data_IF_767415602270
#
_entry.id   IF_767415602270
#
_cell.length_a   1.000
_cell.length_b   1.000
_cell.length_c   1.000
_cell.angle_alpha   90.00
_cell.angle_beta   90.00
_cell.angle_gamma   90.00
#
_symmetry.space_group_name_H-M   'P 1'
#
loop_
_entity.id
_entity.type
_entity.pdbx_description
1 polymer ?
#
# COMPACT_ATOMS: atom_id res chain seq x y z
N UNK A 1 12.81 43.10 25.72
CA UNK A 1 13.69 42.20 25.21
C UNK A 1 12.74 40.92 24.68
N UNK A 2 12.09 40.63 23.60
CA UNK A 2 11.30 39.67 23.13
C UNK A 2 12.54 38.99 22.69
N UNK A 3 12.60 37.44 23.00
CA UNK A 3 13.20 36.26 22.69
C UNK A 3 12.42 35.87 21.33
N UNK A 4 12.54 36.02 20.07
CA UNK A 4 11.91 35.52 18.73
C UNK A 4 12.64 34.27 18.92
N UNK A 5 11.61 33.40 19.16
CA UNK A 5 11.85 31.99 19.04
C UNK A 5 11.80 31.93 17.72
N UNK A 6 12.92 31.19 16.94
CA UNK A 6 12.43 31.37 15.61
C UNK A 6 12.54 29.48 15.76
N UNK A 7 11.26 29.23 15.22
CA UNK A 7 10.79 27.83 15.00
C UNK A 7 11.41 27.14 13.68
N UNK A 8 12.23 26.84 13.63
CA UNK A 8 12.72 26.05 12.47
C UNK A 8 11.75 24.77 11.81
N UNK A 9 10.78 24.92 11.32
CA UNK A 9 10.23 24.01 10.20
C UNK A 9 10.75 23.35 9.26
N UNK A 10 11.86 22.30 9.85
CA UNK A 10 12.28 21.42 8.98
C UNK A 10 10.99 20.96 8.29
N UNK A 11 10.50 21.03 6.91
CA UNK A 11 9.83 20.20 6.31
C UNK A 11 10.84 18.93 6.15
N UNK A 12 10.16 17.78 6.51
CA UNK A 12 10.35 16.66 6.39
C UNK A 12 9.86 16.59 4.82
N UNK A 13 10.74 16.60 4.38
CA UNK A 13 10.78 16.07 2.79
C UNK A 13 10.44 14.63 2.76
N UNK A 14 9.48 14.10 2.65
CA UNK A 14 9.04 12.48 3.11
C UNK A 14 9.78 11.83 1.52
N UNK A 15 11.06 12.07 1.71
CA UNK A 15 11.63 11.31 0.21
C UNK A 15 11.45 9.81 0.20
N UNK A 16 11.01 9.30 -0.83
CA UNK A 16 10.24 8.23 -0.97
C UNK A 16 11.95 6.97 -0.75
N UNK A 17 11.53 6.18 0.25
CA UNK A 17 13.15 5.31 0.41
C UNK A 17 12.71 4.03 0.09
N UNK A 18 13.61 3.62 -0.49
CA UNK A 18 13.66 2.33 -1.55
C UNK A 18 14.36 1.55 -0.76
N UNK A 19 13.90 -0.06 -0.81
CA UNK A 19 13.90 -1.02 -0.09
C UNK A 19 14.23 -2.25 -1.00
N UNK A 20 15.23 -2.97 -0.52
CA UNK A 20 15.35 -4.75 -1.26
C UNK A 20 15.08 -5.47 -0.34
N UNK A 21 14.07 -7.03 -0.74
CA UNK A 21 13.96 -8.16 0.54
C UNK A 21 14.10 -9.01 -0.02
N UNK A 22 14.39 -10.00 0.64
CA UNK A 22 14.16 -11.59 -0.10
C UNK A 22 13.24 -12.36 0.80
N UNK A 23 12.28 -12.82 0.18
CA UNK A 23 11.09 -13.65 1.90
C UNK A 23 11.35 -15.02 1.34
N UNK A 24 11.61 -15.66 2.26
CA UNK A 24 11.60 -16.82 2.30
C UNK A 24 10.11 -17.62 2.37
N UNK A 25 9.33 -17.86 0.96
CA UNK A 25 7.66 -17.97 1.01
C UNK A 25 7.82 -19.83 0.43
N UNK A 26 8.90 -20.36 0.92
CA UNK A 26 8.78 -21.73 -0.08
C UNK A 26 7.85 -22.61 0.34
N UNK A 27 7.12 -22.11 1.31
CA UNK A 27 6.10 -23.05 2.30
C UNK A 27 5.04 -23.21 1.38
N UNK A 28 4.42 -24.59 0.97
CA UNK A 28 2.97 -24.48 0.27
C UNK A 28 1.77 -24.66 1.42
N UNK A 29 2.23 -24.22 2.83
CA UNK A 29 1.25 -24.57 3.93
C UNK A 29 1.13 -23.03 4.38
N UNK A 30 2.59 -22.49 5.01
CA UNK A 30 2.69 -21.61 5.93
C UNK A 30 3.10 -20.05 5.25
N UNK A 31 1.74 -18.99 5.78
CA UNK A 31 2.24 -17.78 4.63
C UNK A 31 3.42 -17.08 5.81
N UNK A 32 4.46 -15.98 5.60
CA UNK A 32 5.32 -15.25 5.66
C UNK A 32 4.67 -14.53 5.63
N UNK A 33 4.59 -13.38 6.85
CA UNK A 33 3.78 -11.92 7.45
C UNK A 33 5.11 -11.20 7.20
N UNK A 34 4.74 -10.15 6.34
CA UNK A 34 6.07 -8.91 6.00
C UNK A 34 5.32 -7.65 6.76
N UNK A 35 5.98 -6.70 7.40
CA UNK A 35 5.58 -5.09 7.82
C UNK A 35 6.37 -4.62 7.04
N UNK A 36 5.41 -3.62 6.48
CA UNK A 36 6.23 -2.62 5.49
C UNK A 36 7.55 -1.29 6.55
N UNK A 37 6.67 -1.28 7.91
CA UNK A 37 6.82 -0.10 8.92
C UNK A 37 8.06 -0.92 9.32
N UNK A 38 8.28 -1.75 9.38
CA UNK A 38 9.80 -3.00 10.68
C UNK A 38 10.43 -3.08 9.16
N UNK A 39 9.97 -3.21 7.67
CA UNK A 39 11.07 -3.61 6.59
C UNK A 39 11.54 -5.12 6.80
N UNK A 40 10.88 -6.02 7.54
CA UNK A 40 10.92 -7.49 7.93
C UNK A 40 9.80 -8.25 7.94
N UNK A 41 10.12 -9.94 8.12
CA UNK A 41 9.04 -10.60 8.25
C UNK A 41 8.94 -10.43 9.75
N UNK A 42 7.96 -11.02 10.41
CA UNK A 42 7.34 -10.79 11.35
C UNK A 42 6.45 -12.20 11.81
N UNK A 43 6.74 -12.95 13.10
CA UNK A 43 5.71 -14.07 13.50
C UNK A 43 4.72 -13.25 14.27
N UNK A 44 3.63 -14.28 13.67
CA UNK A 44 2.08 -14.02 14.19
C UNK A 44 1.47 -14.73 14.76
N UNK A 45 0.78 -14.75 15.77
CA UNK A 45 -0.26 -15.73 16.33
C UNK A 45 -1.41 -15.76 15.51
N UNK A 46 -1.98 -14.67 15.59
CA UNK A 46 -3.39 -14.32 15.07
C UNK A 46 -3.02 -13.04 14.29
N UNK A 47 -3.05 -13.90 12.94
CA UNK A 47 -2.27 -12.80 11.55
C UNK A 47 -3.85 -12.04 11.33
N UNK A 48 -5.00 -13.00 11.31
CA UNK A 48 -6.32 -12.48 10.87
C UNK A 48 -7.28 -11.32 11.89
N UNK A 49 -6.79 -11.13 12.78
CA UNK A 49 -6.91 -9.74 14.03
C UNK A 49 -5.86 -9.00 14.33
N UNK A 50 -5.04 -8.96 13.36
CA UNK A 50 -3.62 -8.28 13.91
C UNK A 50 -3.50 -6.66 12.87
N UNK A 51 -3.14 -6.18 12.92
CA UNK A 51 -2.38 -4.56 11.95
C UNK A 51 -1.43 -4.58 11.50
N UNK A 52 -0.23 -5.29 12.52
CA UNK A 52 1.17 -5.52 12.81
C UNK A 52 1.64 -6.07 11.56
N UNK A 53 1.00 -6.55 10.72
CA UNK A 53 1.53 -7.43 8.89
C UNK A 53 0.56 -6.33 7.96
N UNK A 54 1.08 -6.37 6.74
CA UNK A 54 0.94 -5.30 5.46
C UNK A 54 0.52 -6.52 4.71
N UNK A 55 1.46 -7.29 3.90
CA UNK A 55 1.74 -8.13 3.41
C UNK A 55 1.98 -9.43 3.65
N UNK A 56 1.63 -10.51 2.93
CA UNK A 56 2.56 -11.77 3.37
C UNK A 56 2.12 -12.85 2.31
N UNK A 57 3.27 -14.30 1.84
CA UNK A 57 4.05 -14.87 0.96
C UNK A 57 3.41 -16.02 1.06
N UNK A 58 3.13 -17.25 0.04
CA UNK A 58 3.31 -18.54 0.34
C UNK A 58 3.33 -18.84 -1.23
N UNK A 59 4.68 -19.43 -1.32
CA UNK A 59 4.88 -19.84 -2.80
C UNK A 59 4.40 -18.30 -3.92
N UNK A 60 3.98 -18.42 -5.00
CA UNK A 60 3.90 -17.26 -5.64
C UNK A 60 2.30 -16.47 -5.39
N UNK A 61 1.48 -16.65 -4.28
CA UNK A 61 0.45 -16.06 -3.57
C UNK A 61 1.22 -15.19 -2.83
N UNK A 62 0.05 -14.27 -3.08
CA UNK A 62 0.65 -12.71 -2.34
C UNK A 62 -0.63 -12.36 -1.99
N UNK A 63 -0.79 -11.52 -0.83
CA UNK A 63 -2.14 -11.52 0.37
C UNK A 63 -1.45 -9.63 0.84
N UNK A 64 -2.63 -9.49 1.00
CA UNK A 64 -2.69 -8.02 1.92
C UNK A 64 -3.87 -8.06 3.02
N UNK A 65 -3.69 -7.36 4.20
CA UNK A 65 -4.43 -7.44 5.22
C UNK A 65 -5.13 -6.56 5.09
N UNK A 66 -6.27 -7.37 4.37
CA UNK A 66 -7.90 -7.04 3.95
C UNK A 66 -8.76 -8.01 3.19
N UNK A 67 -10.07 -7.40 3.59
CA UNK A 67 -11.28 -8.35 3.25
C UNK A 67 -11.05 -9.54 3.84
N UNK A 68 -11.10 -10.93 2.97
CA UNK A 68 -10.74 -12.22 4.06
C UNK A 68 -9.84 -12.28 4.33
N UNK A 69 -8.64 -11.43 4.34
CA UNK A 69 -7.35 -12.15 5.26
C UNK A 69 -7.01 -11.74 6.65
N UNK A 70 -7.55 -10.45 6.56
CA UNK A 70 -7.34 -9.71 8.09
C UNK A 70 -8.43 -8.47 7.99
N UNK A 71 -8.36 -8.24 9.53
CA UNK A 71 -8.89 -6.66 9.81
C UNK A 71 -8.33 -5.43 9.09
N UNK A 72 -7.48 -5.52 8.82
CA UNK A 72 -6.96 -4.45 8.21
C UNK A 72 -7.29 -3.55 7.01
N UNK A 73 -7.24 -1.89 6.38
CA UNK A 73 -7.69 -1.53 5.46
C UNK A 73 -6.64 -1.58 4.18
N UNK A 74 -6.47 -2.85 4.12
CA UNK A 74 -4.61 -2.65 3.31
C UNK A 74 -5.79 -2.96 1.92
N UNK A 75 -5.17 -3.23 0.81
CA UNK A 75 -5.59 -3.64 -0.53
C UNK A 75 -4.50 -3.33 -1.27
N UNK A 76 -4.58 -3.84 -2.44
CA UNK A 76 -3.34 -3.55 -3.70
C UNK A 76 -4.11 -3.20 -5.10
N UNK A 77 -3.47 -2.58 -6.08
CA UNK A 77 -3.73 -2.20 -7.27
C UNK A 77 -2.51 -2.42 -8.17
N UNK A 78 -2.67 -2.79 -9.23
CA UNK A 78 -1.38 -2.75 -10.23
C UNK A 78 -2.03 -1.38 -11.40
N UNK A 79 -0.78 -1.35 -11.99
CA UNK A 79 -0.61 -0.30 -12.97
C UNK A 79 -1.68 -0.12 -14.42
N UNK A 80 -1.42 -1.32 -15.08
CA UNK A 80 -2.43 -1.52 -16.05
C UNK A 80 -3.83 -2.49 -15.71
N UNK A 81 -4.60 -1.56 -14.64
CA UNK A 81 -5.75 -2.31 -14.60
C UNK A 81 -6.61 -2.59 -15.83
N UNK A 82 -7.14 -3.72 -16.14
CA UNK A 82 -7.79 -4.32 -17.21
C UNK A 82 -7.20 -4.71 -18.44
N UNK A 83 -6.19 -4.38 -18.72
CA UNK A 83 -5.47 -4.98 -19.87
C UNK A 83 -4.11 -5.67 -18.98
N UNK A 84 -4.24 -7.31 -18.69
CA UNK A 84 -3.25 -8.11 -18.41
C UNK A 84 -2.78 -8.32 -19.83
N UNK A 85 -2.52 -8.36 -20.54
CA UNK A 85 -2.21 -8.44 -22.23
C UNK A 85 -0.61 -8.47 -21.87
N UNK A 86 0.00 -10.02 -21.74
CA UNK A 86 0.92 -10.84 -21.19
C UNK A 86 1.81 -10.68 -22.46
N UNK A 87 1.77 -10.12 -23.81
CA UNK A 87 2.50 -10.40 -24.57
C UNK A 87 2.83 -8.99 -25.12
N UNK A 88 2.76 -7.55 -24.91
CA UNK A 88 3.20 -6.39 -25.04
C UNK A 88 4.41 -5.37 -23.91
N UNK A 89 5.28 -6.47 -23.74
CA UNK A 89 5.64 -5.74 -22.47
C UNK A 89 6.56 -4.79 -23.35
N UNK A 90 6.39 -3.22 -22.88
CA UNK A 90 7.27 -2.51 -23.06
C UNK A 90 7.61 -1.60 -21.86
N UNK A 91 7.24 -2.09 -20.43
CA UNK A 91 7.06 -2.07 -19.38
C UNK A 91 8.65 -1.38 -18.53
N UNK A 92 9.84 -2.47 -19.46
CA UNK A 92 11.15 -2.00 -18.81
C UNK A 92 11.31 -0.62 -17.56
N UNK A 93 10.75 0.26 -18.08
CA UNK A 93 10.80 1.50 -17.54
C UNK A 93 9.77 1.73 -16.51
N UNK A 94 8.83 1.07 -16.59
CA UNK A 94 7.47 1.44 -15.46
C UNK A 94 8.11 1.96 -14.04
N UNK A 95 9.34 1.44 -13.49
CA UNK A 95 9.68 1.24 -11.89
C UNK A 95 9.64 2.97 -11.79
N UNK A 96 11.10 3.36 -12.55
CA UNK A 96 10.98 4.51 -12.49
C UNK A 96 9.93 5.87 -13.15
N UNK A 97 9.01 5.41 -13.77
CA UNK A 97 8.41 6.44 -14.73
C UNK A 97 6.96 6.82 -13.50
N UNK A 98 6.76 5.40 -12.88
CA UNK A 98 5.41 5.18 -12.05
C UNK A 98 5.87 5.84 -10.60
N UNK A 99 5.65 7.45 -10.76
CA UNK A 99 5.84 7.74 -8.77
C UNK A 99 4.42 8.82 -8.67
N UNK A 100 2.70 8.24 -9.13
CA UNK A 100 1.91 8.21 -8.80
C UNK A 100 0.96 7.49 -8.87
N UNK A 101 0.20 7.06 -7.92
CA UNK A 101 -0.81 6.46 -7.88
C UNK A 101 -2.14 6.12 -8.65
N UNK A 102 -2.26 5.00 -9.46
CA UNK A 102 -2.81 5.20 -10.90
C UNK A 102 -4.20 5.38 -10.46
N UNK A 103 -5.00 6.33 -10.49
CA UNK A 103 -6.69 6.69 -10.63
C UNK A 103 -7.13 6.57 -11.67
N UNK A 104 -8.70 5.62 -11.69
CA UNK A 104 -9.48 5.24 -12.45
C UNK A 104 -10.68 5.81 -11.98
N UNK A 105 -11.15 7.26 -12.77
CA UNK A 105 -11.92 7.68 -12.57
C UNK A 105 -12.79 8.49 -11.65
N UNK A 106 -12.77 8.26 -10.45
CA UNK A 106 -13.62 8.47 -9.49
C UNK A 106 -12.70 8.55 -8.29
N UNK A 107 -11.45 7.98 -8.63
CA UNK A 107 -10.36 7.41 -7.69
C UNK A 107 -9.67 6.36 -7.94
N UNK A 108 -8.81 5.97 -6.71
CA UNK A 108 -8.46 4.11 -6.63
C UNK A 108 -8.65 3.78 -5.89
N UNK A 109 -9.28 2.59 -7.11
CA UNK A 109 -9.84 1.26 -6.44
C UNK A 109 -8.95 0.27 -5.89
N UNK A 110 -8.92 -0.05 -4.99
CA UNK A 110 -8.61 -0.59 -3.96
C UNK A 110 -9.12 -2.65 -4.14
N UNK A 111 -7.93 -3.54 -4.68
CA UNK A 111 -8.83 -4.51 -4.63
C UNK A 111 -8.39 -5.03 -3.26
N UNK A 112 -9.18 -5.47 -2.46
CA UNK A 112 -9.16 -6.73 -1.31
C UNK A 112 -8.97 -7.94 -1.75
N UNK A 113 -8.83 -8.42 -0.56
CA UNK A 113 -8.26 -10.53 -1.01
C UNK A 113 -9.93 -11.01 -0.96
N UNK A 114 -9.49 -11.84 -2.16
CA UNK A 114 -10.73 -12.53 -2.17
C UNK A 114 -10.08 -14.17 -2.70
N UNK A 115 -11.12 -15.16 -2.21
CA UNK A 115 -10.92 -16.60 -2.80
C UNK A 115 -10.46 -16.88 -4.02
N UNK A 116 -9.50 -17.57 -4.19
CA UNK A 116 -9.24 -17.87 -5.76
C UNK A 116 -8.89 -19.99 -5.76
N UNK A 117 -9.41 -20.21 -6.46
CA UNK A 117 -9.08 -21.68 -6.79
C UNK A 117 -7.90 -22.14 -7.71
N UNK A 118 -6.52 -21.59 -7.24
CA UNK A 118 -5.14 -21.65 -7.66
C UNK A 118 -4.34 -22.09 -7.04
N UNK A 119 -4.90 -22.02 -5.78
CA UNK A 119 -3.43 -22.84 -4.95
C UNK A 119 -3.58 -24.88 -4.84
N UNK A 120 -2.14 -24.84 -5.11
CA UNK A 120 -1.40 -26.00 -5.26
C UNK A 120 -1.51 -26.58 -4.21
N UNK A 121 -2.67 -27.79 -3.93
CA UNK A 121 -2.27 -28.92 -2.55
C UNK A 121 -1.29 -29.71 -2.84
N UNK A 122 0.16 -29.76 -1.93
CA UNK A 122 0.91 -31.00 -2.37
C UNK A 122 0.64 -32.28 -2.29
N UNK A 123 -0.29 -32.24 -1.54
CA UNK A 123 -0.72 -33.92 -0.45
C UNK A 123 -1.86 -34.14 -1.70
N UNK A 124 -2.98 -33.97 -1.95
CA UNK A 124 -3.96 -34.11 -3.27
C UNK A 124 -2.94 -33.99 -4.74
N UNK A 125 -2.17 -33.31 -4.74
CA UNK A 125 -1.84 -32.72 -5.91
C UNK A 125 -3.13 -32.29 -7.16
N UNK A 126 -3.91 -31.36 -6.18
CA UNK A 126 -5.23 -30.98 -7.05
C UNK A 126 -4.82 -29.38 -6.24
N UNK A 127 -6.13 -28.73 -7.25
CA UNK A 127 -6.08 -27.05 -6.62
C UNK A 127 -6.96 -26.68 -6.47
N UNK A 128 -6.52 -26.15 -5.09
CA UNK A 128 -7.60 -26.03 -3.98
C UNK A 128 -7.84 -24.56 -3.77
N UNK A 129 -9.34 -24.26 -3.21
CA UNK A 129 -9.48 -22.68 -2.58
C UNK A 129 -8.06 -21.70 -1.86
N UNK A 130 -7.94 -20.62 -1.82
CA UNK A 130 -7.34 -19.64 -0.85
C UNK A 130 -7.90 -18.55 -1.39
N UNK A 131 -7.25 -17.97 -0.13
CA UNK A 131 -7.41 -16.16 -0.23
C UNK A 131 -6.10 -15.79 -0.17
N UNK A 132 -5.77 -14.62 -1.70
CA UNK A 132 -4.98 -13.62 -1.79
C UNK A 132 -5.32 -12.40 -2.42
N UNK A 133 -4.40 -11.50 -3.26
CA UNK A 133 -5.04 -9.76 -3.62
C UNK A 133 -4.98 -10.66 -4.94
N UNK A 134 -6.15 -10.51 -5.68
CA UNK A 134 -6.40 -10.82 -7.38
C UNK A 134 -5.06 -9.39 -7.85
N UNK A 135 -4.81 -8.43 -7.33
CA UNK A 135 -4.19 -7.27 -7.65
C UNK A 135 -2.54 -7.92 -8.02
N UNK A 136 -2.34 -8.27 -6.96
CA UNK A 136 -1.09 -8.38 -6.42
C UNK A 136 -0.72 -10.15 -6.97
N UNK A 137 -1.98 -10.84 -8.04
CA UNK A 137 -1.62 -12.33 -8.57
C UNK A 137 -0.77 -11.87 -10.03
N UNK A 138 -0.35 -10.26 -10.43
CA UNK A 138 -0.19 -9.68 -11.96
C UNK A 138 1.37 -9.84 -11.67
N UNK A 139 2.18 -10.13 -10.84
CA UNK A 139 3.35 -9.91 -10.74
C UNK A 139 4.22 -11.07 -11.56
N UNK A 140 3.63 -12.30 -11.93
CA UNK A 140 3.96 -13.16 -12.53
C UNK A 140 3.26 -14.55 -12.51
N UNK A 141 3.70 -15.61 -13.74
CA UNK A 141 2.41 -16.62 -13.98
C UNK A 141 4.08 -17.77 -14.48
N UNK A 142 3.31 -18.81 -13.95
CA UNK A 142 4.15 -19.85 -14.17
C UNK A 142 3.97 -20.65 -15.99
N UNK A 143 5.13 -20.46 -16.29
CA UNK A 143 5.06 -20.81 -18.14
C UNK A 143 4.74 -22.30 -18.06
N UNK A 144 4.90 -23.02 -19.94
CA UNK A 144 4.47 -24.26 -19.92
C UNK A 144 5.58 -25.27 -19.25
N UNK A 145 6.57 -24.65 -19.40
CA UNK A 145 8.01 -25.90 -18.19
C UNK A 145 7.98 -25.64 -16.68
N UNK A 146 6.61 -25.04 -16.53
CA UNK A 146 6.05 -24.55 -14.82
C UNK A 146 7.55 -23.76 -14.12
N UNK A 147 8.45 -22.94 -15.22
CA UNK A 147 9.39 -22.26 -14.11
C UNK A 147 8.16 -20.94 -14.13
N UNK A 148 8.49 -19.95 -12.93
CA UNK A 148 7.64 -18.56 -13.23
C UNK A 148 7.99 -17.86 -13.90
N UNK A 149 7.79 -16.86 -14.87
CA UNK A 149 7.53 -15.97 -15.29
C UNK A 149 7.30 -14.84 -15.15
N UNK A 150 8.44 -13.80 -14.50
CA UNK A 150 8.05 -12.40 -13.52
C UNK A 150 7.17 -11.28 -14.57
N UNK A 151 6.71 -10.60 -14.08
CA UNK A 151 6.45 -9.51 -14.63
C UNK A 151 6.82 -8.10 -14.32
N UNK A 152 7.29 -7.31 -14.97
CA UNK A 152 7.87 -5.69 -14.86
C UNK A 152 6.32 -4.99 -14.13
N UNK A 153 5.24 -5.30 -13.78
CA UNK A 153 4.20 -4.73 -13.65
C UNK A 153 4.34 -3.97 -12.48
N UNK A 154 4.31 -2.65 -12.02
CA UNK A 154 4.16 -2.29 -10.77
C UNK A 154 3.23 -1.97 -9.93
N UNK A 155 3.13 -2.33 -8.70
CA UNK A 155 1.59 -2.60 -8.02
C UNK A 155 1.67 -1.34 -6.91
N UNK A 156 0.81 -0.91 -6.27
CA UNK A 156 0.96 -0.34 -5.22
C UNK A 156 -0.61 -1.21 -4.27
N UNK A 157 0.55 -1.19 -2.87
CA UNK A 157 -0.06 -1.87 -2.10
C UNK A 157 -0.69 -0.66 -0.82
N UNK A 158 -1.24 -0.37 -0.27
CA UNK A 158 -1.95 0.22 0.42
C UNK A 158 -1.41 -0.73 2.49
N UNK A 159 -1.05 -0.38 3.12
CA UNK A 159 -0.58 -0.79 4.22
C UNK A 159 -1.98 -0.83 4.89
N UNK A 160 -1.50 -1.77 6.45
CA UNK A 160 -2.94 -2.32 7.21
C UNK A 160 -3.67 -1.15 7.85
N UNK A 161 -2.93 -0.31 8.01
CA UNK A 161 -3.65 0.73 8.57
C UNK A 161 -4.39 1.60 7.97
N UNK A 162 -4.20 1.89 6.39
CA UNK A 162 -4.86 2.64 5.15
C UNK A 162 -4.18 3.63 5.02
N UNK A 163 -3.21 3.73 5.46
CA UNK A 163 -2.41 5.11 5.67
C UNK A 163 -1.51 5.59 5.21
N UNK A 164 -0.57 4.41 4.75
CA UNK A 164 0.69 4.44 3.76
C UNK A 164 0.26 3.40 2.51
N UNK A 165 0.66 4.43 1.55
CA UNK A 165 1.06 3.43 0.01
C UNK A 165 2.40 2.90 -0.06
N UNK A 166 2.44 1.61 -0.64
CA UNK A 166 3.58 1.14 -1.16
C UNK A 166 4.06 1.13 -2.65
N UNK A 167 4.84 1.37 -3.10
CA UNK A 167 4.97 1.17 -4.54
C UNK A 167 5.76 -0.32 -4.24
N UNK A 168 5.74 -1.41 -5.30
CA UNK A 168 5.89 -3.22 -4.98
C UNK A 168 6.18 -3.47 -6.20
N UNK A 169 6.78 -4.23 -6.23
CA UNK A 169 7.30 -4.99 -7.67
C UNK A 169 8.19 -6.12 -6.33
N UNK A 170 7.48 -7.63 -7.04
CA UNK A 170 8.30 -8.80 -7.13
C UNK A 170 8.86 -8.85 -8.12
N UNK A 171 10.10 -8.75 -8.03
CA UNK A 171 10.75 -8.91 -9.48
C UNK A 171 12.04 -10.88 -9.69
N UNK A 172 12.26 -11.42 -8.63
CA UNK A 172 12.63 -13.01 -8.53
C UNK A 172 11.89 -13.90 -7.99
N UNK A 173 11.36 -15.19 -8.10
CA UNK A 173 11.13 -16.08 -7.93
C UNK A 173 11.90 -16.81 -6.94
N UNK A 174 13.11 -17.09 -7.46
CA UNK A 174 14.44 -17.98 -7.47
C UNK A 174 15.43 -17.40 -7.00
N UNK A 175 15.04 -16.32 -6.04
CA UNK A 175 16.12 -15.61 -5.25
C UNK A 175 16.93 -16.74 -4.09
N UNK A 176 18.16 -16.43 -4.24
CA UNK A 176 19.05 -17.77 -3.87
C UNK A 176 19.17 -19.05 -4.47
N UNK A 177 18.63 -19.11 -5.47
CA UNK A 177 18.59 -20.41 -6.05
C UNK A 177 17.44 -21.13 -5.78
N UNK A 178 16.44 -20.98 -5.41
CA UNK A 178 15.17 -22.17 -5.12
C UNK A 178 13.94 -20.92 -5.04
N UNK A 179 13.00 -21.86 -5.85
CA UNK A 179 11.77 -21.66 -5.72
C UNK A 179 10.94 -20.98 -4.51
N UNK A 180 10.31 -19.92 -4.36
CA UNK A 180 9.47 -19.39 -3.18
C UNK A 180 10.37 -18.62 -2.59
N UNK A 181 11.40 -18.24 -2.62
CA UNK A 181 12.51 -17.20 -2.16
C UNK A 181 12.41 -16.05 -3.40
N UNK A 182 11.13 -15.35 -2.48
CA UNK A 182 11.02 -14.24 -3.75
C UNK A 182 11.43 -12.55 -3.04
N UNK A 183 12.53 -11.93 -4.51
CA UNK A 183 13.31 -10.63 -4.37
C UNK A 183 11.86 -9.70 -4.44
N UNK A 184 11.85 -9.08 -3.98
CA UNK A 184 10.84 -7.72 -3.91
C UNK A 184 11.64 -6.49 -3.93
N UNK A 185 11.30 -5.34 -4.46
CA UNK A 185 11.36 -3.75 -4.88
C UNK A 185 10.49 -3.35 -3.83
N UNK A 186 10.47 -2.10 -3.33
CA UNK A 186 9.30 -1.00 -2.64
C UNK A 186 9.86 -0.02 -2.35
N UNK A 187 8.97 0.72 -2.37
CA UNK A 187 9.30 2.35 -2.09
C UNK A 187 8.61 2.51 -1.36
N UNK A 188 8.39 3.18 0.13
CA UNK A 188 7.74 3.68 0.94
C UNK A 188 7.77 5.09 0.82
N UNK A 189 6.17 6.07 1.99
CA UNK A 189 6.44 7.47 1.70
C UNK A 189 5.80 8.11 0.59
N UNK A 190 5.45 7.36 -0.25
CA UNK A 190 4.22 7.57 -1.43
C UNK A 190 2.66 7.71 -0.25
N UNK A 191 2.42 9.37 -0.87
CA UNK A 191 1.12 9.44 -0.10
C UNK A 191 0.01 9.32 -0.66
N UNK A 192 -1.04 8.86 -0.19
CA UNK A 192 -2.31 8.77 -1.29
C UNK A 192 -3.45 10.18 -0.98
N UNK A 193 -2.43 11.00 -0.61
CA UNK A 193 -2.91 12.66 -0.40
C UNK A 193 -2.39 13.32 -1.87
N UNK A 194 -3.36 13.25 -3.09
CA UNK A 194 -3.23 14.63 -3.88
C UNK A 194 -3.32 16.17 -3.22
N UNK A 195 -3.91 16.41 -2.36
CA UNK A 195 -3.68 17.96 -1.57
C UNK A 195 -2.76 17.72 -0.42
N UNK A 196 -2.07 18.64 -0.46
CA UNK A 196 -0.84 19.45 0.68
C UNK A 196 -1.93 18.70 2.20
N UNK A 197 -1.40 18.73 3.10
CA UNK A 197 -2.14 18.40 4.28
C UNK A 197 -2.50 19.70 4.89
N UNK A 198 -3.63 19.77 4.94
CA UNK A 198 -4.85 21.14 5.60
C UNK A 198 -5.23 21.79 4.05
N UNK A 199 -5.08 21.36 3.41
CA UNK A 199 -5.61 21.63 1.70
C UNK A 199 -6.73 20.69 1.19
N UNK A 200 -8.37 20.72 1.82
CA UNK A 200 -9.01 19.92 1.72
C UNK A 200 -10.06 19.85 0.44
N UNK A 201 -9.60 20.96 -0.03
CA UNK A 201 -11.06 21.45 -1.20
C UNK A 201 -9.89 21.54 -2.44
N UNK A 202 -8.98 21.21 -2.20
CA UNK A 202 -7.66 20.58 -3.63
C UNK A 202 -8.03 22.28 -4.25
N UNK A 203 -7.61 23.24 -3.49
CA UNK A 203 -7.79 24.76 -4.56
C UNK A 203 -6.10 25.38 -4.36
N UNK A 204 -5.07 24.82 -3.56
CA UNK A 204 -3.82 24.92 -3.07
C UNK A 204 -4.06 26.66 -2.04
N UNK A 205 -5.23 27.04 -1.63
CA UNK A 205 -4.95 27.84 -0.90
C UNK A 205 -5.45 27.35 0.75
N UNK A 206 -4.46 27.76 1.66
CA UNK A 206 -4.95 27.35 2.96
C UNK A 206 -5.84 28.55 3.66
N UNK A 207 -7.38 28.25 3.35
CA UNK A 207 -8.37 28.96 4.06
C UNK A 207 -9.75 28.20 5.22
N UNK A 208 -10.41 29.49 5.60
CA UNK A 208 -11.40 29.25 6.21
C UNK A 208 -12.31 28.16 5.38
N UNK A 209 -12.24 28.35 3.82
CA UNK A 209 -13.29 26.82 3.56
C UNK A 209 -12.43 25.31 3.93
N UNK A 210 -11.31 25.19 3.93
CA UNK A 210 -10.50 24.10 4.41
C UNK A 210 -10.99 23.60 5.76
N UNK A 211 -11.17 24.70 6.77
CA UNK A 211 -11.58 24.25 8.12
C UNK A 211 -13.24 23.64 8.19
N UNK A 212 -14.00 25.24 7.16
CA UNK A 212 -15.43 24.00 7.03
C UNK A 212 -15.14 23.07 6.75
N UNK A 213 -14.69 22.11 5.26
CA UNK A 213 -14.53 20.99 4.88
C UNK A 213 -14.19 20.10 6.00
N UNK A 214 -12.89 20.20 6.81
CA UNK A 214 -12.76 19.47 7.96
C UNK A 214 -13.25 19.77 9.02
N UNK A 215 -14.24 20.12 9.67
CA UNK A 215 -15.18 20.12 10.25
C UNK A 215 -16.49 19.46 9.42
N UNK A 216 -17.14 19.05 9.01
CA UNK A 216 -17.94 18.82 7.99
C UNK A 216 -17.34 16.96 7.94
N UNK A 217 -16.23 16.85 7.92
CA UNK A 217 -15.50 15.70 7.39
C UNK A 217 -15.72 14.89 8.92
N UNK A 218 -15.48 15.20 10.29
CA UNK A 218 -15.39 15.22 11.26
C UNK A 218 -17.10 15.00 11.51
N UNK A 219 -17.99 15.68 11.59
CA UNK A 219 -19.61 15.79 12.01
C UNK A 219 -20.09 14.70 10.88
N UNK A 220 -19.84 14.27 9.74
CA UNK A 220 -20.61 13.19 9.06
C UNK A 220 -20.26 11.75 9.18
N UNK A 221 -18.93 11.47 9.12
CA UNK A 221 -18.44 10.47 9.60
C UNK A 221 -18.25 9.88 8.19
N UNK A 222 -17.90 10.89 7.18
CA UNK A 222 -18.34 10.33 5.62
C UNK A 222 -16.91 9.77 5.38
N UNK A 223 -16.58 9.14 4.82
CA UNK A 223 -15.77 8.36 3.99
C UNK A 223 -14.26 8.92 4.01
N UNK A 224 -13.10 7.75 4.24
CA UNK A 224 -12.30 7.79 4.63
C UNK A 224 -10.77 8.43 3.50
N UNK A 225 -11.44 8.70 2.10
CA UNK A 225 -10.50 8.88 0.87
C UNK A 225 -10.04 10.53 1.31
N UNK A 226 -10.53 11.49 2.28
CA UNK A 226 -9.58 12.94 2.51
C UNK A 226 -9.28 12.62 3.63
N UNK A 227 -8.76 11.66 4.64
CA UNK A 227 -8.40 11.32 5.18
C UNK A 227 -6.88 11.49 6.03
N UNK A 228 -6.25 11.56 4.99
CA UNK A 228 -4.43 12.13 5.23
C UNK A 228 -4.37 14.17 4.38
N UNK A 229 -4.97 14.46 3.86
CA UNK A 229 -5.20 15.75 4.22
C UNK A 229 -5.81 16.63 5.41
N UNK A 230 -6.24 15.62 5.75
CA UNK A 230 -7.37 16.45 7.09
C UNK A 230 -6.94 15.44 8.39
N UNK A 231 -5.45 14.87 8.49
CA UNK A 231 -5.04 14.33 9.54
C UNK A 231 -3.82 15.15 10.11
N UNK A 232 -3.91 16.34 10.29
CA UNK A 232 -2.48 17.62 10.21
C UNK A 232 -1.84 17.43 11.04
N UNK A 233 -1.79 16.77 12.15
CA UNK A 233 -0.96 16.24 13.44
C UNK A 233 -0.16 14.69 13.35
N UNK A 234 -1.05 13.91 12.00
CA UNK A 234 -0.57 13.01 12.13
C UNK A 234 -0.67 11.64 12.98
N UNK A 235 -1.31 11.75 13.73
CA UNK A 235 -1.71 10.99 14.90
C UNK A 235 -2.43 9.72 14.32
N UNK A 236 -2.97 9.82 13.11
CA UNK A 236 -4.10 8.60 12.90
C UNK A 236 -5.37 8.75 13.17
N UNK A 237 -5.71 9.87 13.54
CA UNK A 237 -7.19 9.94 13.68
C UNK A 237 -7.77 11.55 13.67
N UNK A 238 -8.42 11.73 12.66
CA UNK A 238 -9.02 13.09 11.98
C UNK A 238 -9.61 13.44 13.38
N UNK A 239 -9.51 14.77 14.18
CA UNK A 239 -10.79 15.08 15.28
C UNK A 239 -10.24 16.26 15.10
N UNK A 240 -11.21 16.94 16.58
CA UNK A 240 -10.83 18.53 16.49
C UNK A 240 -9.42 19.12 16.76
N UNK A 241 -8.47 18.34 17.65
CA UNK A 241 -6.77 18.59 17.48
C UNK A 241 -6.54 19.20 15.93
N UNK A 242 -6.84 18.64 15.13
CA UNK A 242 -6.86 18.80 13.62
C UNK A 242 -7.01 20.33 13.10
N UNK A 243 -8.52 20.25 13.26
CA UNK A 243 -9.31 21.58 13.30
C UNK A 243 -8.19 22.81 13.89
N UNK A 244 -8.06 22.23 15.26
CA UNK A 244 -7.23 23.18 16.19
C UNK A 244 -5.65 23.72 15.37
N UNK A 245 -5.04 22.91 14.71
CA UNK A 245 -3.78 23.38 13.74
C UNK A 245 -4.36 23.84 12.69
N UNK A 246 -5.25 23.73 12.06
CA UNK A 246 -5.64 24.28 10.48
C UNK A 246 -5.68 25.87 10.85
N UNK A 247 -6.89 25.59 11.54
CA UNK A 247 -6.89 27.43 12.28
C UNK A 247 -5.71 27.99 12.82
N UNK A 248 -4.72 27.28 13.34
CA UNK A 248 -3.65 27.93 13.72
C UNK A 248 -2.73 28.26 12.60
N UNK A 249 -2.91 27.21 11.79
CA UNK A 249 -1.63 27.55 10.45
C UNK A 249 -2.41 28.91 9.54
N UNK A 250 -3.44 28.79 9.60
CA UNK A 250 -4.29 29.62 8.74
C UNK A 250 -4.10 31.03 9.03
N UNK A 251 -4.04 31.41 10.75
CA UNK A 251 -3.61 32.94 11.39
C UNK A 251 -2.42 33.21 11.44
N UNK A 252 -1.37 32.08 11.41
CA UNK A 252 0.14 32.74 11.56
C UNK A 252 1.04 33.11 9.62
N UNK A 253 0.02 32.73 8.68
CA UNK A 253 -0.09 33.15 7.10
C UNK A 253 -0.62 34.59 7.05
#
# INVERSE_FOLDING_TARGET
MYKLLLLLFLSLNCFAEEYLAIINASSYTNWVYYSFANHSTIDIDNPENSLDWDIAFQRKHIKTNSGLSGIGNGGAIVDSVGTLDVGSFTWVDNWEELNEIPEYGNGVIWLEDTIHSDFYDIISHTYVNGVKNPALNAWGWFNETFVLDVTNYVMFVKSANGQEVVKFWPYDYYANGSSGNIAVRYETGLSICSNDPGDLNGDSIFNILDVISLVNLILLDDDLEEYCSSDINEDGIVNILDVILLVNFILQN
#
